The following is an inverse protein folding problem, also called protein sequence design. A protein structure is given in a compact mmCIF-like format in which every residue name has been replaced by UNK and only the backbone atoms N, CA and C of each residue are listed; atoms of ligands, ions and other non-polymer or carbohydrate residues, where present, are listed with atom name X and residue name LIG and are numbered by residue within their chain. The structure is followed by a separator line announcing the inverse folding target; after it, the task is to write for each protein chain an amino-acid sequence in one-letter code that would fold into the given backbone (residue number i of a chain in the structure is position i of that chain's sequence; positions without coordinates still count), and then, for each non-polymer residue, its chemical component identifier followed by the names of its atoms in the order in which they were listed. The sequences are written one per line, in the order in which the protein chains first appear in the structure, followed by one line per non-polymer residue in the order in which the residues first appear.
data_IF_057103113196
#
_entry.id   IF_057103113196
#
_cell.length_a   1.000
_cell.length_b   1.000
_cell.length_c   1.000
_cell.angle_alpha   90.00
_cell.angle_beta   90.00
_cell.angle_gamma   90.00
#
_symmetry.space_group_name_H-M   'P 1'
#
loop_
_entity.id
_entity.type
_entity.pdbx_description
1 polymer ?
#
# COMPACT_ATOMS: atom_id res chain seq x y z
N UNK A 1 2.11 -36.29 5.94
CA UNK A 1 2.90 -35.29 5.07
C UNK A 1 3.97 -34.92 5.32
N UNK A 2 3.97 -34.74 6.19
CA UNK A 2 5.24 -34.11 6.90
C UNK A 2 6.58 -34.83 7.31
N UNK A 3 6.51 -36.20 7.58
CA UNK A 3 7.66 -37.46 7.58
C UNK A 3 8.50 -37.31 6.48
N UNK A 4 8.54 -37.83 5.26
CA UNK A 4 9.01 -37.01 4.36
C UNK A 4 9.55 -36.04 3.50
N UNK A 5 9.23 -35.12 4.19
CA UNK A 5 9.95 -33.77 4.07
C UNK A 5 10.82 -33.44 5.02
N UNK A 6 10.73 -34.28 6.42
CA UNK A 6 11.90 -33.86 7.18
C UNK A 6 12.65 -34.89 6.70
N UNK A 7 13.06 -36.02 6.73
CA UNK A 7 13.77 -36.54 5.51
C UNK A 7 14.49 -35.59 4.49
N UNK A 8 13.57 -35.54 3.74
CA UNK A 8 14.18 -34.70 2.51
C UNK A 8 15.22 -33.56 2.93
N UNK A 9 14.54 -32.52 4.61
CA UNK A 9 15.42 -31.77 4.84
C UNK A 9 16.65 -32.00 5.31
N UNK A 10 16.50 -33.38 6.10
CA UNK A 10 17.74 -33.88 6.62
C UNK A 10 18.62 -34.29 5.84
N UNK A 11 18.70 -35.05 4.76
CA UNK A 11 19.45 -35.09 3.61
C UNK A 11 19.94 -34.06 3.00
N UNK A 12 19.04 -32.87 2.66
CA UNK A 12 19.67 -31.78 1.82
C UNK A 12 20.69 -30.89 2.93
N UNK A 13 20.43 -31.23 3.79
CA UNK A 13 21.30 -30.08 4.99
C UNK A 13 22.54 -30.73 5.17
N UNK A 14 22.27 -32.31 5.47
CA UNK A 14 23.26 -33.42 5.49
C UNK A 14 24.89 -32.84 4.59
N UNK A 15 23.82 -32.88 2.78
CA UNK A 15 24.96 -32.64 1.49
C UNK A 15 25.40 -30.88 2.00
N UNK A 16 24.40 -30.35 1.87
CA UNK A 16 24.83 -28.90 2.03
C UNK A 16 25.69 -28.03 3.28
N UNK A 17 25.89 -28.84 4.21
CA UNK A 17 27.01 -28.72 5.40
C UNK A 17 28.42 -28.86 4.60
N UNK A 18 28.57 -30.27 3.79
CA UNK A 18 29.45 -30.24 3.02
C UNK A 18 30.65 -29.58 2.08
N UNK A 19 29.96 -28.61 1.90
CA UNK A 19 29.73 -27.22 0.60
C UNK A 19 30.90 -27.60 -0.47
N UNK A 20 30.23 -28.60 -1.26
CA UNK A 20 30.93 -29.03 -2.22
C UNK A 20 30.29 -28.35 -3.35
N UNK A 21 31.00 -28.02 -4.52
CA UNK A 21 30.82 -27.36 -5.19
C UNK A 21 29.61 -28.60 -6.46
N UNK A 22 28.91 -28.23 -7.16
CA UNK A 22 27.44 -28.81 -8.19
C UNK A 22 27.08 -28.11 -8.36
N UNK A 23 26.32 -28.33 -9.66
CA UNK A 23 25.52 -27.32 -10.45
C UNK A 23 24.55 -27.22 -9.99
N UNK A 24 24.23 -28.46 -9.55
CA UNK A 24 22.35 -28.40 -8.48
C UNK A 24 22.82 -27.25 -7.25
N UNK A 25 23.71 -27.22 -6.79
CA UNK A 25 24.14 -26.53 -4.97
C UNK A 25 22.67 -25.20 -4.96
N UNK A 26 22.60 -24.55 -5.84
CA UNK A 26 21.93 -23.03 -5.67
C UNK A 26 20.67 -23.41 -5.73
N UNK A 27 20.13 -24.43 -6.49
CA UNK A 27 18.50 -25.00 -6.73
C UNK A 27 18.80 -25.98 -5.65
N UNK A 28 19.23 -26.49 -4.85
CA UNK A 28 19.09 -27.45 -3.38
C UNK A 28 19.31 -26.32 -2.21
N UNK A 29 19.36 -25.31 -2.18
CA UNK A 29 19.72 -24.62 -1.31
C UNK A 29 18.35 -23.40 -1.01
N UNK A 30 17.76 -22.98 -2.52
CA UNK A 30 16.71 -22.38 -2.42
C UNK A 30 15.71 -23.39 -2.18
N UNK A 31 15.72 -24.65 -2.57
CA UNK A 31 14.60 -25.72 -2.17
C UNK A 31 14.75 -25.40 -0.74
N UNK A 32 15.77 -26.19 -0.26
CA UNK A 32 15.91 -26.42 1.49
C UNK A 32 15.38 -24.99 1.78
N UNK A 33 15.44 -23.68 1.62
CA UNK A 33 14.90 -22.76 2.70
C UNK A 33 13.39 -22.86 2.32
N UNK A 34 13.08 -23.37 1.33
CA UNK A 34 11.52 -22.90 0.63
C UNK A 34 10.43 -23.79 2.02
N UNK A 35 11.45 -25.58 1.71
CA UNK A 35 10.29 -26.69 2.51
C UNK A 35 10.72 -26.39 4.21
N UNK A 36 12.12 -25.71 4.51
CA UNK A 36 12.44 -25.14 6.20
C UNK A 36 11.19 -24.32 6.25
N UNK A 37 10.99 -23.22 5.95
CA UNK A 37 10.34 -22.22 5.99
C UNK A 37 8.59 -22.90 5.90
N UNK A 38 8.25 -24.03 5.18
CA UNK A 38 6.71 -24.33 4.95
C UNK A 38 7.13 -25.08 6.51
N UNK A 39 7.73 -25.69 6.62
CA UNK A 39 8.29 -26.74 8.33
C UNK A 39 7.41 -25.90 9.05
N UNK A 40 8.69 -25.03 9.64
CA UNK A 40 8.57 -24.29 10.55
C UNK A 40 6.86 -23.35 10.37
N UNK A 41 6.34 -22.63 9.62
CA UNK A 41 5.17 -22.65 9.95
C UNK A 41 3.73 -23.91 10.05
N UNK A 42 4.10 -24.76 9.89
CA UNK A 42 3.26 -25.92 9.57
C UNK A 42 3.34 -26.04 11.88
N UNK A 43 4.58 -26.19 12.05
CA UNK A 43 4.65 -25.90 13.86
C UNK A 43 4.06 -25.13 14.15
N UNK A 44 3.41 -24.05 13.52
CA UNK A 44 2.88 -23.38 14.14
C UNK A 44 1.11 -23.06 13.81
N UNK A 45 0.84 -24.30 12.97
CA UNK A 45 -0.41 -23.83 12.27
C UNK A 45 -1.34 -24.40 13.27
N UNK A 46 -2.57 -23.65 13.03
CA UNK A 46 -3.49 -23.60 14.40
C UNK A 46 -4.93 -23.41 13.74
N UNK A 47 -6.52 -23.03 14.36
CA UNK A 47 -7.07 -22.41 13.23
C UNK A 47 -6.98 -21.44 12.91
N UNK A 48 -6.58 -20.37 13.01
CA UNK A 48 -6.19 -18.84 12.55
C UNK A 48 -5.40 -19.43 11.05
N UNK A 49 -4.58 -20.50 10.71
CA UNK A 49 -4.15 -21.01 9.40
C UNK A 49 -5.47 -21.68 8.41
N UNK A 50 -5.11 -21.36 7.11
CA UNK A 50 -6.04 -22.04 6.04
C UNK A 50 -4.56 -22.79 5.00
N UNK A 51 -4.93 -23.55 4.73
CA UNK A 51 -3.99 -24.38 3.40
C UNK A 51 -4.71 -24.31 2.30
N UNK A 52 -4.38 -23.42 1.63
CA UNK A 52 -4.49 -23.38 0.51
C UNK A 52 -3.99 -24.15 -0.72
N UNK A 53 -4.75 -24.31 -1.47
CA UNK A 53 -4.14 -25.69 -2.74
C UNK A 53 -4.75 -25.41 -4.27
N UNK A 54 -3.47 -24.60 -4.74
CA UNK A 54 -3.62 -24.45 -6.48
C UNK A 54 -2.84 -25.75 -7.20
N UNK A 55 -3.75 -26.17 -8.41
CA UNK A 55 -3.95 -27.27 -8.75
C UNK A 55 -3.29 -27.33 -10.28
N UNK A 56 -2.98 -26.20 -10.68
CA UNK A 56 -2.97 -25.61 -12.37
C UNK A 56 -2.04 -24.74 -12.36
N UNK A 57 -1.20 -24.16 -13.05
CA UNK A 57 0.13 -26.02 -14.14
C UNK A 57 0.46 -26.90 -13.02
N UNK A 58 1.18 -26.25 -11.71
CA UNK A 58 1.78 -27.36 -10.88
C UNK A 58 1.02 -27.07 -9.23
N UNK A 59 1.16 -28.08 -9.00
CA UNK A 59 0.24 -28.06 -7.51
C UNK A 59 1.26 -27.40 -6.46
N UNK A 60 0.29 -25.70 -5.98
CA UNK A 60 1.17 -25.59 -4.94
C UNK A 60 0.43 -25.78 -3.85
N UNK A 61 1.13 -26.13 -2.61
CA UNK A 61 0.64 -25.83 -1.14
C UNK A 61 0.92 -24.62 -0.28
N UNK A 62 -0.25 -24.00 -0.11
CA UNK A 62 0.49 -22.71 0.69
C UNK A 62 -0.07 -22.69 2.38
N UNK A 63 0.73 -22.72 3.26
CA UNK A 63 -0.08 -22.21 4.50
C UNK A 63 0.01 -20.84 4.73
N UNK A 64 -1.48 -20.27 5.07
CA UNK A 64 -1.84 -18.64 4.79
C UNK A 64 -2.11 -18.76 6.20
N UNK A 65 -1.68 -17.81 7.36
CA UNK A 65 -2.38 -16.86 8.21
C UNK A 65 -3.33 -15.96 8.20
N UNK A 66 -3.95 -16.06 8.51
CA UNK A 66 -5.22 -14.92 8.45
C UNK A 66 -4.85 -14.06 9.48
N UNK A 67 -4.97 -14.55 10.99
CA UNK A 67 -4.21 -13.79 12.08
C UNK A 67 -3.25 -14.32 12.60
N UNK A 68 -2.16 -12.88 12.50
CA UNK A 68 -0.96 -13.27 12.94
C UNK A 68 -0.62 -13.00 14.55
N UNK A 69 -2.11 -12.43 15.05
CA UNK A 69 -1.89 -11.37 16.75
C UNK A 69 -1.24 -12.52 17.86
N UNK A 70 -1.55 -13.28 17.67
CA UNK A 70 -1.03 -14.63 18.66
C UNK A 70 0.73 -15.20 18.38
N UNK A 71 1.03 -15.14 17.33
CA UNK A 71 2.36 -15.15 16.78
C UNK A 71 3.10 -14.26 16.93
N UNK A 72 2.31 -12.99 17.20
CA UNK A 72 3.06 -11.56 17.37
C UNK A 72 3.52 -11.76 18.74
N UNK A 73 2.17 -11.71 19.48
CA UNK A 73 2.20 -11.80 20.86
C UNK A 73 3.34 -12.90 21.63
N UNK A 74 3.65 -13.98 21.02
CA UNK A 74 4.34 -14.66 21.68
C UNK A 74 5.69 -14.47 20.91
N UNK A 75 5.96 -13.70 20.31
CA UNK A 75 7.43 -13.23 19.62
C UNK A 75 7.61 -11.74 20.85
N UNK A 76 6.82 -11.17 20.58
CA UNK A 76 6.89 -10.45 22.08
C UNK A 76 7.37 -10.30 23.05
N UNK A 77 6.79 -11.39 24.00
CA UNK A 77 6.78 -12.07 24.92
C UNK A 77 8.53 -12.62 25.36
N UNK A 78 9.68 -12.53 24.15
CA UNK A 78 10.65 -12.76 24.51
C UNK A 78 11.64 -11.70 24.71
N UNK A 79 10.97 -10.48 24.28
CA UNK A 79 11.65 -8.98 25.04
C UNK A 79 11.17 -8.77 26.57
N UNK A 80 11.11 -7.57 26.41
CA UNK A 80 10.74 -6.69 27.45
C UNK A 80 10.04 -5.79 27.38
N UNK A 81 10.48 -5.24 26.77
CA UNK A 81 9.23 -4.29 25.61
C UNK A 81 9.42 -4.28 24.00
N UNK A 82 7.95 -3.88 23.58
CA UNK A 82 8.17 -3.34 22.61
C UNK A 82 7.14 -1.98 22.01
N UNK A 83 8.31 -1.45 20.79
CA UNK A 83 6.76 0.30 20.92
C UNK A 83 7.22 -0.37 19.32
N UNK A 84 5.40 0.14 18.74
CA UNK A 84 5.38 0.10 17.65
C UNK A 84 4.83 2.16 17.05
N UNK A 85 5.47 1.84 16.07
CA UNK A 85 5.20 3.45 15.90
C UNK A 85 5.27 3.71 14.32
N UNK A 86 3.99 4.44 13.66
CA UNK A 86 3.74 5.30 12.61
C UNK A 86 3.03 6.66 12.39
N UNK A 87 3.14 6.93 11.40
CA UNK A 87 2.24 8.23 11.03
C UNK A 87 0.69 7.67 10.66
N UNK A 88 0.62 6.44 10.31
CA UNK A 88 -0.98 5.63 9.69
C UNK A 88 -1.11 4.48 10.52
N UNK A 89 -0.84 4.50 12.08
CA UNK A 89 -1.48 3.13 12.65
C UNK A 89 -3.41 3.73 13.09
N UNK A 90 -3.95 4.20 12.14
CA UNK A 90 -5.17 4.76 12.33
C UNK A 90 -5.87 3.16 11.38
N UNK A 91 -7.10 2.83 11.96
CA UNK A 91 -7.36 2.27 13.70
C UNK A 91 -6.44 1.87 14.28
N UNK A 92 -6.52 2.71 15.83
CA UNK A 92 -5.31 1.92 16.59
C UNK A 92 -6.14 0.61 17.05
N UNK A 93 -7.02 0.29 17.42
CA UNK A 93 -7.72 -0.54 17.85
C UNK A 93 -7.26 -1.99 16.34
N UNK A 94 -7.79 -2.14 15.40
CA UNK A 94 -6.53 -2.85 14.44
C UNK A 94 -5.99 -3.20 14.73
N UNK A 95 -4.84 -2.32 14.71
CA UNK A 95 -3.36 -2.36 14.50
C UNK A 95 -3.02 -3.33 15.87
N UNK A 96 -3.14 -2.42 17.22
CA UNK A 96 -3.14 -2.75 18.24
C UNK A 96 -3.45 -4.40 18.07
N UNK A 97 -4.84 -5.21 18.06
CA UNK A 97 -5.39 -6.31 17.63
C UNK A 97 -4.48 -6.93 16.44
N UNK A 98 -4.00 -6.83 15.41
CA UNK A 98 -3.13 -7.32 14.65
C UNK A 98 -1.49 -7.38 14.96
N UNK A 99 -0.97 -7.17 16.19
CA UNK A 99 0.38 -6.73 16.65
C UNK A 99 0.25 -7.61 17.67
N UNK A 100 -0.91 -8.17 18.16
CA UNK A 100 -1.07 -9.20 19.48
C UNK A 100 -0.79 -8.24 20.56
N UNK A 101 -1.45 -7.13 20.47
CA UNK A 101 -1.44 -6.03 22.03
C UNK A 101 -2.31 -6.53 22.57
N UNK A 102 -2.41 -6.35 23.76
CA UNK A 102 -3.81 -6.18 24.98
C UNK A 102 -4.73 -4.79 24.82
N UNK A 103 -5.95 -4.89 25.36
CA UNK A 103 -6.78 -3.79 25.71
C UNK A 103 -6.10 -2.85 26.24
N UNK A 104 -5.68 -3.53 27.63
CA UNK A 104 -4.49 -2.55 28.40
C UNK A 104 -3.56 -1.84 27.88
N UNK A 105 -2.87 -2.39 26.86
CA UNK A 105 -1.97 -1.70 26.47
C UNK A 105 -1.60 -0.37 26.28
N UNK A 106 -0.12 0.36 26.80
CA UNK A 106 -0.41 1.89 26.57
C UNK A 106 -0.75 2.40 25.02
N UNK A 107 -1.37 3.25 24.94
CA UNK A 107 -1.56 4.09 23.11
C UNK A 107 -1.05 5.26 23.32
N UNK A 108 -0.55 6.08 22.28
CA UNK A 108 -0.23 7.55 22.11
C UNK A 108 -0.32 7.86 21.13
N UNK A 109 -0.96 8.61 21.12
CA UNK A 109 -1.88 9.60 19.94
C UNK A 109 -1.03 10.74 19.98
N UNK A 110 0.25 11.51 18.78
CA UNK A 110 0.38 12.59 19.11
C UNK A 110 -0.35 13.92 18.37
N UNK A 111 -0.28 14.80 18.48
CA UNK A 111 -1.24 15.69 16.93
C UNK A 111 -0.25 15.86 16.32
N UNK A 112 -0.56 16.41 15.28
CA UNK A 112 0.36 16.57 13.43
C UNK A 112 1.24 17.45 14.25
N UNK A 113 3.22 17.48 13.68
CA UNK A 113 3.77 18.52 14.06
C UNK A 113 3.79 19.83 12.96
N UNK A 114 2.76 19.38 11.60
CA UNK A 114 2.70 20.33 11.09
C UNK A 114 1.24 21.13 10.88
N UNK A 115 1.57 22.59 10.10
CA UNK A 115 0.47 23.04 10.49
C UNK A 115 -0.76 23.02 10.07
N UNK A 116 -2.23 22.51 10.28
CA UNK A 116 -3.29 22.27 9.73
C UNK A 116 -3.42 23.42 8.25
N UNK A 117 -3.11 24.40 8.73
CA UNK A 117 -3.72 25.11 7.36
C UNK A 117 -3.02 25.00 6.10
N UNK A 118 -1.53 24.28 6.23
CA UNK A 118 -0.74 24.07 5.31
C UNK A 118 -1.24 22.85 4.39
N UNK A 119 -2.18 22.37 5.13
CA UNK A 119 -2.86 21.34 3.88
C UNK A 119 -4.73 21.57 3.39
N UNK A 120 -4.99 21.52 2.15
CA UNK A 120 -5.85 21.59 1.65
C UNK A 120 -6.91 20.06 1.34
N UNK A 121 -7.31 19.32 1.91
CA UNK A 121 -8.38 18.12 1.91
C UNK A 121 -9.74 18.66 1.00
N UNK A 122 -9.19 17.67 -0.32
CA UNK A 122 -10.63 18.23 -1.37
C UNK A 122 -10.96 16.65 -1.22
N UNK A 123 -12.67 16.92 -0.76
CA UNK A 123 -13.12 15.56 -1.06
C UNK A 123 -14.39 15.33 -2.45
N UNK A 124 -14.26 14.65 -3.90
CA UNK A 124 -15.31 14.51 -4.80
C UNK A 124 -15.89 13.35 -4.62
N UNK A 125 -17.27 13.28 -3.51
CA UNK A 125 -18.07 11.99 -3.50
C UNK A 125 -18.91 11.69 -4.72
N UNK A 126 -18.86 12.53 -5.67
CA UNK A 126 -20.37 12.56 -6.90
C UNK A 126 -19.16 11.45 -8.16
N UNK A 127 -18.22 11.43 -8.32
CA UNK A 127 -17.66 10.71 -9.08
C UNK A 127 -17.22 9.19 -8.05
N UNK A 128 -17.68 8.46 -9.24
CA UNK A 128 -17.92 6.57 -9.24
C UNK A 128 -16.14 6.57 -10.08
N UNK A 129 -15.75 5.67 -8.81
CA UNK A 129 -14.29 5.76 -8.93
C UNK A 129 -14.56 3.90 -8.92
N UNK A 130 -15.38 3.01 -8.76
CA UNK A 130 -15.44 1.51 -8.49
C UNK A 130 -15.58 1.49 -9.78
N UNK A 131 -15.24 -0.15 -9.99
CA UNK A 131 -14.92 -0.65 -11.41
C UNK A 131 -16.05 -0.79 -12.25
N UNK A 132 -17.32 -0.73 -11.86
CA UNK A 132 -18.22 -0.75 -12.95
C UNK A 132 -18.87 0.55 -13.53
N UNK A 133 -18.34 1.19 -12.51
CA UNK A 133 -18.76 2.69 -13.03
C UNK A 133 -17.69 3.64 -13.95
N UNK A 134 -16.42 3.57 -13.85
CA UNK A 134 -14.78 4.21 -14.23
C UNK A 134 -14.73 4.82 -15.57
N UNK A 135 -16.14 3.59 -16.82
CA UNK A 135 -16.29 4.39 -18.05
C UNK A 135 -17.15 5.39 -17.97
N UNK A 136 -18.44 5.54 -17.50
CA UNK A 136 -18.77 6.80 -17.40
C UNK A 136 -18.17 7.66 -16.75
N UNK A 137 -17.87 7.72 -15.42
CA UNK A 137 -17.04 8.80 -14.80
C UNK A 137 -15.49 9.12 -15.09
N UNK A 138 -15.24 8.72 -16.50
CA UNK A 138 -13.87 8.73 -16.76
C UNK A 138 -13.32 10.62 -16.99
N UNK A 139 -14.44 11.19 -17.91
CA UNK A 139 -14.10 12.49 -18.14
C UNK A 139 -14.38 13.11 -16.89
N UNK A 140 -14.89 12.90 -16.18
CA UNK A 140 -15.20 13.94 -14.33
C UNK A 140 -14.25 13.63 -13.72
N UNK A 141 -13.24 12.77 -13.99
CA UNK A 141 -12.08 12.21 -13.02
C UNK A 141 -11.19 12.94 -14.18
N UNK A 142 -11.25 13.01 -15.24
CA UNK A 142 -9.70 13.88 -16.00
C UNK A 142 -10.43 15.47 -15.47
N UNK A 143 -11.46 15.84 -15.68
CA UNK A 143 -11.93 17.15 -15.06
C UNK A 143 -11.16 17.48 -14.06
N UNK A 144 -11.37 16.66 -12.84
CA UNK A 144 -11.58 17.01 -11.83
C UNK A 144 -9.58 17.20 -11.29
N UNK A 145 -8.75 16.10 -12.38
CA UNK A 145 -7.52 16.22 -12.34
C UNK A 145 -7.01 17.81 -12.79
N UNK A 146 -7.51 17.68 -13.98
CA UNK A 146 -7.29 19.21 -14.82
C UNK A 146 -7.57 20.38 -13.74
N UNK A 147 -8.79 20.38 -13.16
CA UNK A 147 -9.05 21.23 -12.46
C UNK A 147 -8.04 21.83 -11.18
N UNK A 148 -7.41 20.92 -10.93
CA UNK A 148 -6.58 20.90 -9.82
C UNK A 148 -5.51 21.17 -10.10
N UNK A 149 -4.86 20.76 -11.18
CA UNK A 149 -3.25 21.02 -11.48
C UNK A 149 -3.05 22.15 -12.40
N UNK A 150 -4.01 22.84 -13.27
CA UNK A 150 -4.40 24.42 -13.61
C UNK A 150 -4.35 24.96 -12.78
N UNK A 151 -4.92 24.91 -11.38
CA UNK A 151 -5.23 26.15 -10.41
C UNK A 151 -3.75 26.48 -9.62
N UNK A 152 -2.35 25.57 -9.92
CA UNK A 152 -1.21 26.34 -9.46
C UNK A 152 -0.39 25.50 -10.20
N UNK A 153 0.46 26.01 -10.57
CA UNK A 153 1.67 25.96 -11.01
C UNK A 153 3.03 24.57 -9.79
N UNK A 154 3.55 23.61 -10.45
CA UNK A 154 4.27 22.65 -9.73
C UNK A 154 4.22 21.54 -9.90
N UNK A 155 4.27 20.38 -9.17
CA UNK A 155 4.53 19.06 -9.09
C UNK A 155 3.42 18.40 -8.42
N UNK A 156 2.90 17.28 -9.05
CA UNK A 156 1.77 16.45 -8.63
C UNK A 156 1.54 15.05 -9.17
N UNK A 157 1.25 14.68 -7.96
CA UNK A 157 1.31 12.84 -8.14
C UNK A 157 -0.36 12.64 -8.48
N UNK A 158 -0.62 11.90 -9.64
CA UNK A 158 -2.20 11.07 -9.28
C UNK A 158 -1.74 9.93 -9.12
N UNK A 159 -2.56 9.01 -8.42
CA UNK A 159 -2.57 7.92 -7.58
C UNK A 159 -4.21 6.85 -8.01
N UNK A 160 -3.59 5.63 -8.29
CA UNK A 160 -4.18 4.99 -9.43
C UNK A 160 -4.70 3.85 -8.61
N UNK A 161 -5.97 2.79 -7.96
CA UNK A 161 -5.96 1.58 -7.56
C UNK A 161 -5.23 0.36 -8.53
N UNK A 162 -5.26 1.11 -10.04
CA UNK A 162 -4.42 0.15 -10.96
C UNK A 162 -4.16 0.45 -12.43
N UNK A 163 -2.64 -0.27 -13.07
CA UNK A 163 -2.59 0.52 -13.81
C UNK A 163 -3.63 0.32 -15.41
N UNK A 164 -4.36 -0.07 -15.28
CA UNK A 164 -5.67 -0.08 -16.37
C UNK A 164 -6.00 1.27 -16.04
N UNK A 165 -6.51 1.32 -14.95
CA UNK A 165 -7.55 2.62 -14.47
C UNK A 165 -6.89 4.09 -14.78
N UNK A 166 -5.49 3.82 -14.50
CA UNK A 166 -3.91 5.06 -14.98
C UNK A 166 -4.26 4.91 -16.55
N UNK A 167 -3.87 4.22 -17.26
CA UNK A 167 -3.51 4.28 -18.51
C UNK A 167 -5.11 4.82 -19.35
N UNK A 168 -6.20 4.55 -18.64
CA UNK A 168 -7.56 4.86 -19.29
C UNK A 168 -7.80 6.26 -18.94
N UNK A 169 -7.23 6.66 -17.76
CA UNK A 169 -7.09 8.47 -17.36
C UNK A 169 -6.16 9.13 -18.09
N UNK A 170 -5.09 8.69 -17.99
CA UNK A 170 -3.99 9.44 -18.79
C UNK A 170 -3.96 9.65 -20.23
N UNK A 171 -4.37 8.78 -20.87
CA UNK A 171 -4.61 9.25 -22.05
C UNK A 171 -5.59 10.03 -22.46
N UNK A 172 -7.02 10.10 -22.11
CA UNK A 172 -8.00 10.72 -21.99
C UNK A 172 -7.24 11.82 -21.82
N UNK A 173 -6.49 12.50 -20.31
CA UNK A 173 -5.68 13.33 -20.13
C UNK A 173 -4.88 14.44 -20.93
N UNK A 174 -4.05 13.59 -21.62
CA UNK A 174 -3.13 13.80 -22.57
C UNK A 174 -3.66 14.15 -23.66
N UNK A 175 -5.13 14.07 -24.22
CA UNK A 175 -6.43 14.43 -25.18
C UNK A 175 -6.60 16.02 -24.67
N UNK A 176 -7.20 16.29 -23.17
CA UNK A 176 -7.92 17.50 -22.62
C UNK A 176 -7.12 18.05 -22.40
N UNK A 177 -5.81 18.10 -21.83
CA UNK A 177 -4.67 19.06 -21.50
C UNK A 177 -3.04 18.58 -21.95
N UNK A 178 -3.19 19.20 -22.97
CA UNK A 178 -1.56 18.62 -23.82
C UNK A 178 -0.59 19.82 -23.35
N UNK A 179 -0.91 20.56 -22.76
CA UNK A 179 0.33 21.61 -22.16
C UNK A 179 0.95 21.16 -20.89
N UNK A 180 0.08 20.17 -20.43
CA UNK A 180 1.16 19.57 -18.67
C UNK A 180 2.35 18.26 -19.25
N UNK A 181 3.62 18.26 -18.55
CA UNK A 181 4.31 17.33 -17.99
C UNK A 181 4.14 16.40 -17.78
N UNK A 182 3.68 15.07 -18.33
CA UNK A 182 4.00 14.15 -17.81
C UNK A 182 4.28 13.24 -17.48
N UNK A 183 4.55 12.31 -16.25
CA UNK A 183 5.42 11.04 -15.90
C UNK A 183 4.49 9.86 -15.51
N UNK A 184 4.95 8.93 -15.82
CA UNK A 184 3.88 7.41 -15.89
C UNK A 184 4.71 5.99 -15.17
N UNK A 185 4.52 6.08 -14.44
CA UNK A 185 4.69 4.50 -13.25
C UNK A 185 4.40 3.78 -14.60
N UNK A 186 5.33 2.94 -14.94
CA UNK A 186 5.60 1.52 -15.25
C UNK A 186 5.23 0.37 -14.52
N UNK A 187 4.96 -1.01 -14.72
CA UNK A 187 4.87 -2.03 -13.81
C UNK A 187 6.57 -2.61 -13.97
N UNK A 188 6.80 -2.88 -12.68
CA UNK A 188 8.58 -3.54 -12.61
C UNK A 188 9.38 -2.30 -12.86
N UNK A 189 9.50 -1.14 -12.27
CA UNK A 189 10.58 -0.22 -12.58
C UNK A 189 11.82 -0.82 -11.92
N UNK A 190 12.55 -0.60 -12.13
CA UNK A 190 14.45 -1.21 -11.87
C UNK A 190 14.28 0.44 -10.93
N UNK A 191 15.22 0.65 -9.77
CA UNK A 191 15.57 1.30 -9.15
C UNK A 191 16.10 2.50 -9.95
N UNK A 192 16.96 2.50 -10.84
CA UNK A 192 17.55 3.46 -11.51
C UNK A 192 16.85 4.16 -12.39
N UNK A 193 15.40 3.51 -12.49
CA UNK A 193 14.27 3.95 -13.49
C UNK A 193 13.61 4.75 -12.30
N UNK A 194 13.25 4.93 -11.27
CA UNK A 194 12.77 4.93 -9.54
C UNK A 194 13.06 6.07 -9.48
N UNK A 195 14.47 6.11 -9.50
CA UNK A 195 15.09 7.24 -9.04
C UNK A 195 15.02 8.54 -10.54
N UNK A 196 15.63 8.15 -11.33
CA UNK A 196 14.66 8.87 -12.77
C UNK A 196 14.00 9.25 -12.37
N UNK A 197 12.55 9.03 -11.93
CA UNK A 197 11.47 9.26 -11.97
C UNK A 197 11.55 10.36 -10.68
N UNK A 198 11.56 10.19 -9.58
CA UNK A 198 11.76 11.27 -8.68
C UNK A 198 12.76 12.34 -8.74
N UNK A 199 13.74 12.18 -9.81
CA UNK A 199 14.36 13.39 -9.98
C UNK A 199 13.98 14.52 -10.61
N UNK A 200 12.59 13.46 -11.83
CA UNK A 200 12.16 14.60 -12.75
C UNK A 200 11.20 15.68 -11.79
N UNK A 201 10.62 14.97 -10.73
CA UNK A 201 10.65 16.20 -9.51
C UNK A 201 10.99 17.61 -8.90
N UNK A 202 11.84 18.04 -10.21
CA UNK A 202 12.48 19.26 -9.84
C UNK A 202 11.72 20.70 -9.50
N UNK A 203 12.27 21.42 -8.82
CA UNK A 203 11.52 22.57 -9.25
C UNK A 203 12.15 23.92 -10.18
N UNK A 204 13.18 23.42 -10.72
CA UNK A 204 14.16 24.06 -11.88
C UNK A 204 12.91 24.48 -13.39
N UNK A 205 12.17 23.14 -13.37
CA UNK A 205 11.85 22.83 -14.90
C UNK A 205 10.72 24.20 -15.39
N UNK A 206 10.06 24.68 -13.92
CA UNK A 206 9.00 25.71 -14.50
C UNK A 206 7.72 25.16 -15.01
N UNK A 207 7.39 24.56 -15.47
CA UNK A 207 6.10 23.64 -15.51
C UNK A 207 5.44 22.77 -14.75
N UNK A 208 3.99 23.20 -15.08
CA UNK A 208 3.11 22.49 -14.54
C UNK A 208 3.54 20.26 -15.03
N UNK A 209 4.28 20.14 -13.62
CA UNK A 209 4.53 18.52 -13.77
C UNK A 209 3.25 17.20 -13.28
N UNK A 210 2.85 16.52 -13.78
CA UNK A 210 1.98 15.88 -13.29
C UNK A 210 2.82 14.00 -13.60
N UNK A 211 2.80 13.42 -12.14
CA UNK A 211 3.21 12.08 -12.09
C UNK A 211 2.18 10.79 -12.17
N UNK A 212 1.69 9.85 -12.91
CA UNK A 212 0.67 8.82 -13.19
C UNK A 212 1.17 7.49 -12.14
N UNK A 213 0.99 7.19 -11.06
CA UNK A 213 1.28 6.27 -10.11
C UNK A 213 -0.38 5.67 -9.57
N UNK A 214 0.45 4.16 -9.55
CA UNK A 214 -0.88 3.23 -9.03
C UNK A 214 -0.14 3.05 -7.34
N UNK A 215 -1.31 3.22 -6.58
CA UNK A 215 -1.54 3.21 -5.17
C UNK A 215 -0.68 2.13 -4.67
N UNK A 216 -0.43 2.24 -3.27
CA UNK A 216 0.23 0.89 -2.83
C UNK A 216 1.02 0.33 -3.59
N UNK A 217 1.72 1.00 -4.59
CA UNK A 217 3.42 0.73 -5.16
C UNK A 217 4.15 1.46 -5.11
N UNK A 218 5.84 1.30 -5.16
CA UNK A 218 6.59 2.05 -5.10
C UNK A 218 6.67 3.58 -4.99
N UNK A 219 5.76 4.35 -5.48
CA UNK A 219 5.77 5.42 -4.66
C UNK A 219 4.59 5.99 -3.86
N UNK A 220 3.97 5.27 -3.30
CA UNK A 220 3.19 5.23 -2.37
C UNK A 220 3.85 4.90 -0.81
N UNK A 221 5.01 4.54 -0.89
CA UNK A 221 5.71 4.58 0.01
C UNK A 221 7.49 4.44 -0.21
N UNK A 222 8.20 5.27 0.57
CA UNK A 222 9.58 5.58 0.87
C UNK A 222 9.67 6.11 -0.20
N UNK A 223 8.88 7.75 -0.91
CA UNK A 223 9.53 8.65 -1.56
C UNK A 223 9.65 10.01 -0.39
N UNK A 224 10.64 11.11 -1.16
CA UNK A 224 11.08 11.87 -0.36
C UNK A 224 10.85 13.29 -0.92
N UNK A 225 9.55 13.47 -1.59
CA UNK A 225 9.94 15.03 -2.28
C UNK A 225 9.16 16.44 -1.52
N UNK A 226 10.09 16.49 -0.70
CA UNK A 226 9.84 17.56 0.01
C UNK A 226 9.62 18.92 -0.61
N UNK A 227 8.73 19.78 0.20
CA UNK A 227 8.43 21.23 -0.09
C UNK A 227 7.77 21.15 -1.80
N UNK A 228 8.37 22.63 -2.75
CA UNK A 228 7.79 22.59 -3.36
C UNK A 228 8.22 20.77 -4.97
N UNK A 229 8.82 20.50 -4.09
CA UNK A 229 9.12 19.06 -5.03
C UNK A 229 8.28 18.26 -5.25
N UNK A 230 6.76 18.47 -4.26
CA UNK A 230 5.50 17.95 -4.82
C UNK A 230 4.46 18.79 -3.54
N UNK A 231 3.43 19.63 -4.47
CA UNK A 231 2.57 20.44 -4.42
C UNK A 231 1.24 19.62 -3.56
N UNK A 232 1.26 18.73 -4.53
CA UNK A 232 -0.41 18.27 -4.77
C UNK A 232 -0.70 16.72 -4.79
N UNK A 233 -1.51 16.39 -4.43
CA UNK A 233 -1.92 14.78 -5.04
C UNK A 233 -3.16 14.69 -4.92
N UNK A 234 -3.32 13.82 -6.07
CA UNK A 234 -5.05 13.17 -6.24
C UNK A 234 -5.03 11.73 -5.65
N UNK A 235 -5.78 11.51 -5.81
CA UNK A 235 -6.15 9.81 -4.88
C UNK A 235 -7.60 9.50 -5.45
N UNK A 236 -7.28 8.55 -6.92
CA UNK A 236 -8.64 8.47 -7.52
C UNK A 236 -9.38 7.09 -7.36
N UNK A 237 -10.17 7.09 -6.19
CA UNK A 237 -10.81 5.98 -5.58
C UNK A 237 -10.35 5.89 -3.96
N UNK A 238 -10.69 4.61 -3.18
CA UNK A 238 -9.93 3.87 -2.09
C UNK A 238 -8.88 2.62 -2.26
N UNK A 239 -7.85 3.44 -2.91
CA UNK A 239 -7.26 2.32 -2.56
C UNK A 239 -7.45 0.79 -2.05
N UNK A 240 -8.47 0.17 -2.19
CA UNK A 240 -8.85 -1.07 -1.78
C UNK A 240 -7.74 -2.24 -2.07
N UNK A 241 -7.84 -3.29 -1.29
CA UNK A 241 -6.92 -4.30 -2.32
C UNK A 241 -7.60 -4.38 -3.12
N UNK A 242 -7.14 -5.34 -4.70
CA UNK A 242 -7.21 -6.10 -5.19
C UNK A 242 -8.37 -7.40 -4.60
N UNK A 243 -9.66 -7.54 -5.29
CA UNK A 243 -10.03 -9.22 -4.86
C UNK A 243 -8.81 -9.88 -5.16
N UNK A 244 -9.09 -11.16 -3.52
CA UNK A 244 -8.12 -12.16 -4.23
C UNK A 244 -8.47 -12.97 -2.99
N UNK A 245 -8.04 -14.69 -3.40
CA UNK A 245 -8.32 -15.64 -2.14
C UNK A 245 -8.11 -15.04 -0.40
N UNK A 246 -7.14 -14.83 -0.81
CA UNK A 246 -6.10 -14.33 0.64
C UNK A 246 -6.92 -12.94 1.03
N UNK A 247 -8.00 -12.00 0.54
CA UNK A 247 -8.99 -11.45 1.02
C UNK A 247 -9.79 -11.94 1.87
N UNK A 248 -10.50 -12.52 0.90
CA UNK A 248 -12.24 -13.37 1.22
C UNK A 248 -11.80 -14.03 2.52
N UNK A 249 -10.39 -14.90 2.56
CA UNK A 249 -10.04 -15.62 3.58
C UNK A 249 -9.64 -14.59 4.91
N UNK A 250 -8.90 -13.78 4.86
CA UNK A 250 -9.04 -12.72 6.07
C UNK A 250 -10.57 -12.03 6.34
N UNK A 251 -11.80 -11.52 5.09
CA UNK A 251 -12.39 -11.56 5.49
C UNK A 251 -13.83 -12.24 6.20
N UNK A 252 -13.74 -13.33 5.73
CA UNK A 252 -14.13 -14.68 6.19
C UNK A 252 -13.93 -14.50 7.84
N UNK A 253 -12.87 -14.61 8.14
CA UNK A 253 -12.17 -15.49 9.58
C UNK A 253 -12.49 -13.83 10.63
N UNK A 254 -12.22 -12.73 10.19
CA UNK A 254 -12.55 -11.55 11.15
C UNK A 254 -14.13 -10.98 11.09
N UNK A 255 -14.95 -11.30 10.19
CA UNK A 255 -16.47 -11.42 9.81
C UNK A 255 -16.50 -12.51 11.40
N UNK A 256 -16.44 -13.70 11.02
CA UNK A 256 -16.30 -14.76 12.83
C UNK A 256 -16.00 -13.83 13.47
N UNK A 257 -14.96 -13.43 13.88
CA UNK A 257 -14.38 -12.88 15.29
C UNK A 257 -15.04 -11.56 15.80
N UNK A 258 -15.12 -11.07 15.06
CA UNK A 258 -15.81 -9.38 15.70
C UNK A 258 -16.47 -8.54 14.88
N UNK A 259 -17.12 -9.29 13.76
CA UNK A 259 -17.89 -8.40 12.67
C UNK A 259 -17.86 -7.92 11.44
N UNK A 260 -16.11 -7.42 11.50
CA UNK A 260 -15.45 -6.43 11.08
C UNK A 260 -14.50 -6.60 9.72
N UNK A 261 -15.01 -7.96 8.97
CA UNK A 261 -14.39 -8.55 8.04
C UNK A 261 -14.08 -7.78 6.79
N UNK A 262 -15.08 -7.62 6.76
CA UNK A 262 -14.58 -6.02 5.61
C UNK A 262 -13.37 -5.38 5.77
N UNK A 263 -13.60 -4.67 6.83
CA UNK A 263 -13.10 -3.19 7.60
C UNK A 263 -11.38 -3.96 7.28
N UNK A 264 -11.11 -5.34 8.20
CA UNK A 264 -9.42 -6.15 8.49
C UNK A 264 -9.58 -6.34 6.88
N UNK A 265 -9.95 -7.12 5.80
CA UNK A 265 -9.22 -7.32 4.51
C UNK A 265 -9.11 -6.28 3.59
N UNK A 266 -9.74 -5.11 3.86
CA UNK A 266 -10.17 -4.19 2.65
C UNK A 266 -10.29 -2.84 3.18
N UNK A 267 -11.12 -2.44 3.76
CA UNK A 267 -11.33 -0.88 4.03
C UNK A 267 -10.00 -0.33 5.25
N UNK A 268 -9.43 -0.85 5.83
CA UNK A 268 -8.20 -0.47 6.86
C UNK A 268 -6.98 -0.28 5.96
N UNK A 269 -6.77 -1.68 5.06
CA UNK A 269 -5.42 -1.67 4.37
C UNK A 269 -5.31 -0.43 3.49
N UNK A 270 -6.63 -0.30 2.84
CA UNK A 270 -6.94 0.54 1.80
C UNK A 270 -6.79 1.82 2.01
N UNK A 271 -7.54 2.46 3.46
CA UNK A 271 -7.32 3.89 4.01
C UNK A 271 -6.21 3.99 4.45
N UNK A 272 -5.05 3.14 4.88
CA UNK A 272 -3.65 2.99 5.21
C UNK A 272 -2.98 3.49 3.95
N UNK A 273 -3.04 3.18 2.64
CA UNK A 273 -2.45 3.55 1.65
C UNK A 273 -2.80 4.88 1.33
N UNK A 274 -3.72 5.55 1.40
CA UNK A 274 -4.51 6.92 1.09
C UNK A 274 -4.07 7.71 2.00
N UNK A 275 -3.85 7.11 3.33
CA UNK A 275 -2.97 8.26 4.20
C UNK A 275 -1.69 8.45 3.84
N UNK A 276 -0.80 7.07 3.53
CA UNK A 276 0.43 7.46 3.01
C UNK A 276 0.73 8.17 2.05
N UNK A 277 -0.20 8.04 0.97
CA UNK A 277 -0.20 8.87 -0.58
C UNK A 277 -0.44 10.78 0.06
N UNK A 278 -1.64 10.68 1.17
CA UNK A 278 -1.79 12.45 1.41
C UNK A 278 -0.56 12.74 2.10
N UNK A 279 0.37 12.29 3.07
CA UNK A 279 1.14 12.18 4.02
C UNK A 279 2.65 12.60 3.09
N UNK A 280 2.63 12.54 1.78
CA UNK A 280 3.46 12.94 0.80
C UNK A 280 3.22 14.66 0.43
N UNK A 281 2.37 15.01 0.50
CA UNK A 281 2.40 16.47 0.29
C UNK A 281 2.90 17.35 1.91
N UNK A 282 2.77 16.60 2.66
CA UNK A 282 2.71 17.46 4.24
C UNK A 282 4.09 17.27 4.30
N UNK A 283 4.55 18.59 3.62
CA UNK A 283 5.94 19.13 3.83
C UNK A 283 6.17 20.28 5.46
N UNK A 284 7.40 20.16 5.56
CA UNK A 284 8.12 21.32 6.14
C UNK A 284 8.42 23.17 5.58
N UNK A 285 7.67 22.93 4.21
CA UNK A 285 7.78 24.10 3.96
C UNK A 285 6.57 25.30 3.83
N UNK A 286 6.74 26.83 4.57
CA UNK A 286 6.04 27.39 4.37
C UNK A 286 5.65 27.93 3.36
N UNK A 287 4.17 27.71 3.14
CA UNK A 287 3.86 28.18 1.77
C UNK A 287 3.31 29.58 2.01
N UNK A 288 3.72 30.57 1.00
CA UNK A 288 2.97 31.90 1.17
C UNK A 288 1.40 31.54 1.11
N UNK A 289 0.46 32.39 1.82
CA UNK A 289 -0.78 32.76 1.48
C UNK A 289 -1.50 32.92 0.44
N UNK A 290 -1.51 32.48 -0.73
CA UNK A 290 -2.37 33.00 -1.55
C UNK A 290 -3.99 32.28 -1.76
N UNK A 291 -4.96 33.21 -1.33
CA UNK A 291 -6.19 32.51 -1.15
C UNK A 291 -6.73 32.47 -2.92
N UNK A 292 -6.67 30.90 -2.85
CA UNK A 292 -7.57 30.14 -4.50
C UNK A 292 -9.07 30.89 -4.09
N UNK A 293 -9.38 32.16 -4.74
CA UNK A 293 -10.58 32.58 -5.05
C UNK A 293 -11.53 31.75 -5.93
N UNK A 294 -12.06 31.69 -5.67
CA UNK A 294 -13.67 30.50 -6.19
C UNK A 294 -13.65 29.12 -6.30
N UNK A 295 -13.30 28.37 -4.73
CA UNK A 295 -13.93 27.17 -4.83
C UNK A 295 -14.62 27.32 -3.05
N UNK A 296 -16.04 26.68 -3.28
CA UNK A 296 -16.74 26.89 -2.06
C UNK A 296 -16.35 25.78 -1.36
N UNK A 297 -15.32 25.95 0.00
CA UNK A 297 -15.58 24.81 1.12
C UNK A 297 -17.12 24.58 1.58
N UNK A 298 -16.76 23.14 1.30
CA UNK A 298 -18.04 22.02 1.25
C UNK A 298 -17.62 21.80 2.79
N UNK A 299 -18.24 22.65 4.15
CA UNK A 299 -17.77 22.22 5.53
C UNK A 299 -18.05 20.35 5.63
N UNK A 300 -16.85 20.39 6.92
CA UNK A 300 -17.27 19.30 7.56
C UNK A 300 -18.66 18.14 7.46
N UNK A 301 -18.44 16.82 6.82
CA UNK A 301 -19.11 15.95 7.14
C UNK A 301 -18.15 14.63 7.94
N UNK A 302 -18.93 14.11 8.45
CA UNK A 302 -17.95 13.06 9.39
C UNK A 302 -17.83 11.69 8.46
N UNK A 303 -16.27 11.76 8.11
CA UNK A 303 -16.01 10.72 7.90
C UNK A 303 -16.43 9.46 8.84
N UNK A 304 -17.17 8.91 8.64
CA UNK A 304 -17.90 7.31 8.96
C UNK A 304 -16.78 6.41 8.47
#
# INVERSE_FOLDING_TARGET
MIEPLETALDEAEKWLVKNQPAEFREALLALYFRLHSFRRTAEVYDERFVTIIESQPDTKIRLFCQDPSLLHRKALARGKAAIFFSATLTPMDYYRTLLGGAPEDPVLQLASPFPPENLAVLINDRIQTHFKGRAESLGDVVAAIGALVSGRRGNYLVYFPSYQYLNDVLREFQISYPPFLVLVQRPSLTEPERDEFLAAFSVEHGETLVGFAVLGGIFGEGIDLVGERLIGAVIVGVGLPQLCIEGDLIRDYFQQQNSAGFEYAYTFPGMNRVLQAIGRVISHGVLPHHPISGTQLISRKRLI
#
